data_IF_194813278681
#
_entry.id   IF_194813278681
#
_cell.length_a   1.000
_cell.length_b   1.000
_cell.length_c   1.000
_cell.angle_alpha   90.00
_cell.angle_beta   90.00
_cell.angle_gamma   90.00
#
_symmetry.space_group_name_H-M   'P 1'
#
loop_
_entity.id
_entity.type
_entity.pdbx_description
1 polymer ?
#
# COMPACT_ATOMS: atom_id res chain seq x y z
N UNK A 1 19.11 30.08 -18.76
CA UNK A 1 18.71 30.25 -19.74
C UNK A 1 17.51 29.19 -20.41
N UNK A 2 16.53 29.57 -21.60
CA UNK A 2 14.84 29.26 -21.42
C UNK A 2 15.23 28.36 -22.23
N UNK A 3 14.51 26.57 -21.68
CA UNK A 3 14.43 25.55 -22.15
C UNK A 3 13.53 25.36 -22.95
N UNK A 4 13.30 24.64 -24.16
CA UNK A 4 12.40 23.97 -24.54
C UNK A 4 12.04 22.44 -24.80
N UNK A 5 11.04 21.84 -24.41
CA UNK A 5 11.40 20.69 -24.32
C UNK A 5 9.55 19.82 -25.22
N UNK A 6 9.45 18.73 -25.39
CA UNK A 6 8.26 17.80 -25.56
C UNK A 6 7.30 17.39 -24.36
N UNK A 7 8.49 17.20 -23.85
CA UNK A 7 7.79 16.73 -21.98
C UNK A 7 8.64 16.97 -20.89
N UNK A 8 7.69 17.73 -19.89
CA UNK A 8 8.59 18.01 -18.68
C UNK A 8 7.82 17.22 -17.55
N UNK A 9 8.69 16.12 -16.79
CA UNK A 9 8.24 15.67 -15.93
C UNK A 9 8.57 16.38 -14.25
N UNK A 10 8.04 16.09 -13.52
CA UNK A 10 7.81 16.63 -12.10
C UNK A 10 8.05 15.56 -10.91
N UNK A 11 9.09 15.53 -10.72
CA UNK A 11 9.70 14.51 -9.31
C UNK A 11 10.43 13.22 -10.39
N UNK A 12 11.26 12.53 -9.29
CA UNK A 12 12.27 11.42 -9.47
C UNK A 12 11.89 10.15 -8.98
N UNK A 13 10.48 10.39 -8.50
CA UNK A 13 10.02 8.93 -7.85
C UNK A 13 9.82 7.77 -8.86
N UNK A 14 8.83 7.34 -8.08
CA UNK A 14 8.75 5.82 -9.27
C UNK A 14 7.67 6.19 -10.34
N UNK A 15 7.03 6.94 -10.08
CA UNK A 15 5.61 7.23 -11.40
C UNK A 15 6.22 8.23 -12.60
N UNK A 16 7.01 9.20 -11.95
CA UNK A 16 8.12 10.08 -13.06
C UNK A 16 8.96 9.49 -13.37
N UNK A 17 9.57 8.65 -13.16
CA UNK A 17 10.79 7.55 -13.48
C UNK A 17 9.91 6.47 -14.33
N UNK A 18 8.83 5.85 -14.57
CA UNK A 18 8.07 5.16 -15.02
C UNK A 18 7.53 6.15 -16.41
N UNK A 19 7.20 7.24 -16.14
CA UNK A 19 6.71 8.03 -17.30
C UNK A 19 7.72 8.32 -17.88
N UNK A 20 9.23 9.13 -17.69
CA UNK A 20 10.35 8.85 -18.05
C UNK A 20 10.54 7.82 -19.81
N UNK A 21 10.70 6.32 -18.92
CA UNK A 21 10.60 5.58 -19.57
C UNK A 21 9.51 5.23 -21.03
N UNK A 22 8.42 6.03 -20.73
CA UNK A 22 7.83 6.00 -22.15
C UNK A 22 8.35 6.82 -22.89
N UNK A 23 8.59 8.06 -22.71
CA UNK A 23 8.55 9.41 -23.54
C UNK A 23 10.54 9.11 -24.07
N UNK A 24 11.16 8.38 -23.37
CA UNK A 24 12.07 7.99 -23.89
C UNK A 24 12.36 6.95 -24.87
N UNK A 25 11.28 6.41 -24.77
CA UNK A 25 10.43 5.02 -25.84
C UNK A 25 10.04 5.53 -27.13
N UNK A 26 9.23 6.64 -26.59
CA UNK A 26 8.88 7.74 -27.66
C UNK A 26 9.69 8.40 -28.57
N UNK A 27 11.36 8.69 -28.07
CA UNK A 27 11.94 9.33 -28.34
C UNK A 27 12.02 10.95 -28.23
N UNK A 28 10.77 11.22 -27.63
CA UNK A 28 10.60 12.78 -27.30
C UNK A 28 11.33 13.03 -26.68
N UNK A 29 11.95 14.59 -26.61
CA UNK A 29 12.88 15.54 -25.82
C UNK A 29 12.20 16.05 -24.73
N UNK A 30 12.77 15.76 -23.47
CA UNK A 30 12.41 15.64 -22.06
C UNK A 30 12.80 16.36 -21.10
N UNK A 31 12.77 16.85 -19.93
CA UNK A 31 13.68 17.33 -18.70
C UNK A 31 12.64 16.39 -17.63
N UNK A 32 13.50 15.44 -16.35
CA UNK A 32 12.82 15.21 -15.55
C UNK A 32 13.58 16.27 -14.37
N UNK A 33 12.15 16.83 -13.42
CA UNK A 33 13.12 17.79 -12.48
C UNK A 33 12.52 17.02 -11.21
N UNK A 34 13.53 17.39 -10.06
CA UNK A 34 13.27 17.00 -9.00
C UNK A 34 14.05 18.08 -7.65
N UNK A 35 13.15 18.39 -7.18
CA UNK A 35 13.86 19.15 -5.99
C UNK A 35 13.93 18.65 -4.75
N UNK A 36 13.62 17.45 -4.26
CA UNK A 36 14.09 16.67 -3.01
C UNK A 36 14.78 15.74 -3.33
N UNK A 37 15.27 14.68 -1.99
CA UNK A 37 16.10 13.84 -2.18
C UNK A 37 15.95 12.79 -2.98
N UNK A 38 16.63 12.28 -3.90
CA UNK A 38 16.38 11.21 -4.71
C UNK A 38 16.46 9.55 -4.21
N UNK A 39 16.17 8.64 -5.25
CA UNK A 39 16.13 7.24 -4.49
C UNK A 39 14.55 6.65 -4.82
N UNK A 40 13.51 7.39 -4.62
CA UNK A 40 12.24 7.25 -4.55
C UNK A 40 11.61 7.18 -3.10
N UNK A 41 10.88 7.85 -2.90
CA UNK A 41 10.18 7.28 -1.47
C UNK A 41 9.82 5.80 -0.78
N UNK A 42 9.55 4.75 -2.12
CA UNK A 42 9.71 3.28 -1.62
C UNK A 42 10.79 2.74 -1.53
N UNK A 43 12.17 3.00 -1.61
CA UNK A 43 13.48 2.54 -1.49
C UNK A 43 13.96 3.40 -0.42
N UNK A 44 13.81 5.12 -0.14
CA UNK A 44 14.20 5.62 1.13
C UNK A 44 13.90 5.45 2.00
N UNK A 45 12.49 5.38 2.51
CA UNK A 45 11.70 5.90 3.13
C UNK A 45 10.10 5.09 3.99
N UNK A 46 10.27 3.95 2.83
CA UNK A 46 9.05 3.60 2.31
C UNK A 46 9.16 1.81 2.36
N UNK A 47 8.98 1.24 1.29
CA UNK A 47 8.32 -0.02 1.25
C UNK A 47 9.46 -0.77 1.68
N UNK A 48 10.90 -0.23 1.14
CA UNK A 48 11.72 -1.12 1.32
C UNK A 48 12.67 -0.96 2.78
N UNK A 49 12.69 -0.18 3.83
CA UNK A 49 12.93 -0.12 4.87
C UNK A 49 12.12 -0.54 5.47
N UNK A 50 10.72 -0.61 5.88
CA UNK A 50 9.92 -0.82 6.43
C UNK A 50 10.24 -2.06 6.29
N UNK A 51 10.27 -3.25 5.03
CA UNK A 51 10.03 -4.57 4.66
C UNK A 51 11.30 -4.66 5.45
N UNK A 52 12.55 -4.30 5.66
CA UNK A 52 13.99 -4.89 6.48
C UNK A 52 13.60 -4.79 7.78
N UNK A 53 13.00 -4.06 8.37
CA UNK A 53 12.40 -3.49 9.94
C UNK A 53 11.86 -4.56 10.38
N UNK A 54 10.28 -4.71 9.70
CA UNK A 54 9.47 -6.33 9.58
C UNK A 54 9.98 -7.17 9.84
N UNK A 55 10.86 -7.54 8.85
CA UNK A 55 11.51 -8.92 8.75
C UNK A 55 12.24 -9.37 10.17
N UNK A 56 13.27 -8.47 10.18
CA UNK A 56 14.05 -8.70 11.66
C UNK A 56 12.87 -9.05 13.06
N UNK A 57 11.83 -8.01 12.93
CA UNK A 57 10.88 -7.87 13.95
C UNK A 57 10.36 -9.23 13.98
N UNK A 58 9.69 -10.18 13.19
CA UNK A 58 9.50 -10.83 13.09
C UNK A 58 9.76 -12.49 13.29
N UNK A 59 11.05 -12.70 12.75
CA UNK A 59 12.36 -13.13 13.14
C UNK A 59 12.64 -13.77 14.80
N UNK A 60 12.74 -12.35 15.30
CA UNK A 60 12.62 -12.61 17.05
C UNK A 60 11.65 -12.70 17.25
N UNK A 61 10.36 -12.07 16.57
CA UNK A 61 9.07 -13.16 17.28
C UNK A 61 8.64 -13.98 17.60
N UNK A 62 8.80 -14.77 16.53
CA UNK A 62 8.89 -16.44 16.65
C UNK A 62 9.53 -17.18 18.08
N UNK A 63 10.41 -16.08 18.47
CA UNK A 63 11.18 -16.96 19.59
C UNK A 63 9.56 -17.17 20.70
N UNK A 64 8.81 -16.46 20.74
CA UNK A 64 7.36 -16.93 21.10
C UNK A 64 6.56 -18.05 21.16
N UNK A 65 6.85 -18.69 20.05
CA UNK A 65 6.62 -20.29 19.74
C UNK A 65 7.20 -21.10 19.91
N UNK A 66 8.70 -20.91 20.33
CA UNK A 66 9.54 -22.11 20.32
C UNK A 66 9.19 -23.19 21.44
N UNK A 67 9.26 -22.81 22.87
CA UNK A 67 8.64 -23.70 23.25
C UNK A 67 8.11 -24.65 23.33
N UNK A 68 7.24 -24.49 22.73
CA UNK A 68 5.98 -25.10 22.06
C UNK A 68 6.09 -25.90 20.62
N UNK A 69 7.45 -25.90 20.44
CA UNK A 69 7.75 -26.61 19.65
C UNK A 69 9.15 -27.31 20.01
N UNK A 70 9.32 -27.49 21.23
CA UNK A 70 10.53 -28.11 21.80
C UNK A 70 11.82 -27.45 21.67
N UNK A 71 11.64 -25.83 21.01
CA UNK A 71 13.03 -25.33 21.21
C UNK A 71 13.60 -24.57 21.89
N UNK A 72 14.49 -24.80 23.21
CA UNK A 72 14.86 -23.71 23.91
C UNK A 72 15.86 -22.95 24.22
N UNK A 73 16.04 -22.10 24.63
CA UNK A 73 16.79 -20.84 24.92
C UNK A 73 16.02 -19.20 24.17
N UNK A 74 14.71 -19.52 23.36
CA UNK A 74 14.02 -18.31 22.77
C UNK A 74 14.56 -17.19 23.56
N UNK A 75 13.84 -17.06 25.13
CA UNK A 75 13.20 -16.11 26.11
C UNK A 75 14.99 -15.37 26.54
N UNK A 76 16.27 -16.27 25.83
CA UNK A 76 17.66 -15.08 25.64
C UNK A 76 17.60 -14.58 24.57
N UNK A 77 17.35 -14.51 23.30
CA UNK A 77 16.94 -13.96 21.96
C UNK A 77 16.20 -12.36 22.71
N UNK A 78 17.49 -11.19 22.04
CA UNK A 78 16.88 -9.89 21.91
C UNK A 78 17.59 -9.08 21.25
N UNK A 79 16.38 -8.62 20.30
CA UNK A 79 17.49 -7.42 19.63
C UNK A 79 18.48 -6.22 19.86
N UNK A 80 19.59 -5.99 19.18
CA UNK A 80 20.33 -5.05 19.47
C UNK A 80 20.12 -4.14 18.93
N UNK A 81 19.04 -2.76 19.14
CA UNK A 81 18.19 -1.91 18.23
C UNK A 81 19.35 -0.92 17.55
N UNK A 82 20.41 -0.48 17.94
CA UNK A 82 21.27 0.72 17.23
C UNK A 82 21.73 -0.49 15.62
N UNK A 83 22.64 -1.49 16.11
CA UNK A 83 22.66 -2.75 15.27
C UNK A 83 21.31 -3.07 14.11
N UNK A 84 20.03 -3.28 14.31
CA UNK A 84 18.93 -3.73 13.62
C UNK A 84 18.74 -2.29 13.18
N UNK A 85 19.04 -1.32 13.42
CA UNK A 85 18.62 0.21 12.55
C UNK A 85 19.52 0.63 11.62
N UNK A 86 20.81 -0.11 11.81
CA UNK A 86 22.09 0.15 11.05
C UNK A 86 21.87 -0.88 9.68
N UNK A 87 21.62 -2.39 10.22
CA UNK A 87 20.74 -2.95 9.33
C UNK A 87 20.08 -3.01 8.23
N UNK A 88 18.61 -2.25 8.72
CA UNK A 88 17.91 -1.39 7.60
C UNK A 88 18.37 -0.41 6.67
N UNK A 89 19.19 0.46 7.34
CA UNK A 89 20.11 1.68 6.43
C UNK A 89 20.67 0.96 6.07
N UNK A 90 21.15 -0.14 5.93
CA UNK A 90 22.68 -0.63 4.53
C UNK A 90 21.87 -1.04 3.80
N UNK A 91 20.65 -2.21 3.86
CA UNK A 91 19.78 -2.28 2.87
C UNK A 91 18.76 -1.20 2.23
N UNK A 92 18.09 -0.38 2.77
CA UNK A 92 17.87 0.81 2.02
C UNK A 92 18.79 1.62 1.19
N UNK A 93 20.09 1.72 1.37
CA UNK A 93 21.37 2.35 1.01
C UNK A 93 21.39 1.89 -0.33
N UNK A 94 21.79 0.34 -0.29
CA UNK A 94 22.04 -0.67 -1.46
C UNK A 94 20.72 -0.34 -2.46
N UNK A 95 19.42 0.01 -2.26
CA UNK A 95 18.25 -0.13 -3.05
C UNK A 95 18.34 1.14 -3.62
N UNK A 96 18.40 2.17 -2.44
CA UNK A 96 18.40 3.87 -3.41
C UNK A 96 20.00 3.85 -4.42
N UNK A 97 20.93 3.54 -4.29
CA UNK A 97 22.00 3.33 -5.03
C UNK A 97 21.31 2.67 -6.16
N UNK A 98 20.89 1.23 -6.50
CA UNK A 98 20.56 0.71 -7.44
C UNK A 98 19.61 1.26 -8.20
N UNK A 99 18.88 2.25 -7.39
CA UNK A 99 17.77 3.34 -8.29
C UNK A 99 18.54 4.36 -9.01
N UNK A 100 19.24 4.87 -8.38
CA UNK A 100 20.02 6.37 -8.89
C UNK A 100 20.82 5.82 -9.96
N UNK A 101 21.43 4.87 -9.68
CA UNK A 101 22.45 3.91 -11.02
C UNK A 101 21.72 3.66 -12.22
N UNK A 102 20.44 3.33 -12.00
CA UNK A 102 19.69 2.87 -13.29
C UNK A 102 18.85 4.03 -13.76
N UNK A 103 19.04 4.89 -13.49
CA UNK A 103 18.01 6.55 -13.50
C UNK A 103 18.79 7.70 -13.74
N UNK A 104 18.82 8.43 -12.43
CA UNK A 104 19.34 9.74 -12.20
C UNK A 104 20.91 10.17 -12.53
N UNK A 105 21.42 9.32 -12.21
CA UNK A 105 22.77 9.39 -12.44
C UNK A 105 23.85 8.93 -14.16
N UNK A 106 22.49 8.62 -14.85
CA UNK A 106 22.96 8.85 -16.57
C UNK A 106 22.70 9.97 -16.87
N UNK A 107 21.69 10.64 -16.91
CA UNK A 107 20.85 11.33 -17.78
C UNK A 107 21.39 13.00 -17.79
N UNK A 108 22.59 13.50 -17.36
CA UNK A 108 23.05 14.47 -17.84
C UNK A 108 21.61 15.46 -17.56
N UNK A 109 22.19 16.14 -18.79
CA UNK A 109 21.30 17.58 -19.00
C UNK A 109 19.69 17.25 -18.79
N UNK A 110 19.27 16.24 -18.93
CA UNK A 110 17.97 15.69 -19.16
C UNK A 110 17.43 15.84 -17.69
N UNK A 111 18.19 15.79 -16.42
CA UNK A 111 17.45 15.86 -15.35
C UNK A 111 17.94 17.02 -14.87
N UNK A 112 17.37 18.17 -14.05
CA UNK A 112 17.29 19.19 -13.46
C UNK A 112 16.90 18.94 -11.98
N UNK A 113 17.97 19.19 -11.01
CA UNK A 113 17.80 19.68 -9.96
C UNK A 113 17.51 21.24 -9.59
N UNK A 114 16.20 20.92 -8.32
CA UNK A 114 15.63 21.76 -8.25
C UNK A 114 13.56 21.73 -7.93
N UNK A 115 13.10 23.04 -7.52
CA UNK A 115 11.70 22.72 -6.94
C UNK A 115 11.09 23.53 -8.20
N UNK A 116 10.39 22.66 -8.86
CA UNK A 116 9.74 23.49 -10.06
C UNK A 116 8.50 23.83 -9.98
N UNK A 117 7.90 25.49 -10.34
CA UNK A 117 6.94 25.90 -10.30
C UNK A 117 5.92 26.66 -11.59
N UNK A 118 4.65 26.40 -11.59
CA UNK A 118 3.92 27.16 -13.10
C UNK A 118 4.09 28.51 -12.68
N UNK A 119 4.50 29.14 -13.85
CA UNK A 119 4.58 30.63 -14.01
C UNK A 119 3.14 30.81 -14.96
N UNK A 120 3.02 30.54 -16.30
CA UNK A 120 2.12 30.22 -17.25
C UNK A 120 1.90 29.07 -17.36
N UNK A 121 0.57 28.92 -17.76
CA UNK A 121 0.62 27.10 -18.78
C UNK A 121 1.30 26.22 -19.83
N UNK A 122 2.03 25.56 -19.35
CA UNK A 122 2.77 24.57 -20.05
C UNK A 122 4.02 25.45 -19.57
N UNK A 123 4.24 26.54 -18.81
CA UNK A 123 5.76 27.41 -18.50
C UNK A 123 6.17 27.10 -16.93
N UNK A 124 7.08 26.49 -16.82
CA UNK A 124 7.85 26.12 -15.62
C UNK A 124 8.88 26.81 -15.03
N UNK A 125 9.35 27.26 -13.60
CA UNK A 125 10.42 28.05 -13.11
C UNK A 125 10.88 27.28 -12.43
N UNK A 126 12.11 26.87 -12.48
CA UNK A 126 12.90 26.33 -11.81
C UNK A 126 14.73 26.95 -11.60
N UNK A 127 14.39 27.48 -10.10
CA UNK A 127 15.48 28.27 -10.02
C UNK A 127 15.27 29.32 -10.64
N UNK A 128 16.47 29.89 -11.57
CA UNK A 128 16.64 31.05 -12.67
C UNK A 128 16.30 30.40 -13.88
N UNK A 129 16.13 29.06 -13.65
CA UNK A 129 15.68 28.59 -15.40
C UNK A 129 14.32 28.59 -15.90
N UNK A 130 13.69 29.35 -17.09
CA UNK A 130 12.31 28.80 -17.31
C UNK A 130 12.81 27.71 -18.16
N UNK A 131 11.32 26.78 -18.02
CA UNK A 131 11.19 25.13 -19.40
C UNK A 131 9.95 25.41 -19.56
N UNK A 132 9.65 25.24 -20.78
CA UNK A 132 8.41 25.98 -21.86
C UNK A 132 8.48 23.76 -22.34
N UNK A 133 7.58 23.57 -22.02
CA UNK A 133 7.08 22.28 -22.27
C UNK A 133 5.66 22.57 -23.14
N UNK A 134 5.57 21.20 -24.15
CA UNK A 134 4.57 21.17 -24.82
C UNK A 134 3.55 20.31 -23.94
N UNK A 135 4.40 19.16 -22.64
CA UNK A 135 2.76 18.37 -22.12
C UNK A 135 3.81 18.51 -21.09
N UNK A 136 3.07 18.28 -19.68
CA UNK A 136 3.67 18.37 -18.24
C UNK A 136 3.00 16.98 -17.64
N UNK A 137 3.72 16.12 -16.95
CA UNK A 137 3.61 14.87 -15.98
C UNK A 137 4.13 15.53 -14.67
N UNK A 138 3.14 15.26 -13.94
CA UNK A 138 2.93 15.75 -12.42
C UNK A 138 3.13 14.48 -11.77
N UNK A 139 4.46 14.38 -10.98
CA UNK A 139 4.56 12.81 -10.58
C UNK A 139 5.61 13.22 -8.77
N UNK A 140 5.22 14.33 -8.27
CA UNK A 140 5.98 15.05 -7.17
C UNK A 140 5.64 14.13 -6.09
N UNK A 141 4.68 13.32 -5.90
CA UNK A 141 4.41 12.33 -4.85
C UNK A 141 3.83 13.05 -3.81
N UNK A 142 3.99 12.52 -2.57
CA UNK A 142 3.29 13.08 -1.22
C UNK A 142 4.19 13.18 0.11
N UNK A 143 3.93 13.96 0.87
CA UNK A 143 4.76 13.72 2.46
C UNK A 143 3.84 13.49 3.90
N UNK A 144 4.21 13.08 4.54
CA UNK A 144 3.33 12.96 5.19
C UNK A 144 2.99 13.75 6.36
N UNK A 145 1.49 14.24 7.06
CA UNK A 145 1.02 14.80 7.56
C UNK A 145 1.13 14.63 8.86
N UNK A 146 1.52 15.81 9.64
CA UNK A 146 1.94 15.97 10.99
C UNK A 146 0.79 17.25 11.21
N UNK A 147 0.27 17.14 12.34
CA UNK A 147 -0.09 18.69 12.36
C UNK A 147 0.67 19.84 12.88
N UNK A 148 -0.03 20.72 12.83
CA UNK A 148 1.04 22.05 13.25
C UNK A 148 0.99 22.34 14.67
N UNK A 149 0.22 22.14 15.54
CA UNK A 149 0.22 21.66 16.82
C UNK A 149 1.27 21.15 17.68
N UNK A 150 1.96 20.23 16.77
CA UNK A 150 3.10 19.42 17.28
C UNK A 150 4.19 19.73 17.18
N UNK A 151 4.06 20.94 16.25
CA UNK A 151 5.59 21.61 16.30
C UNK A 151 6.61 22.02 17.05
N UNK A 152 6.22 21.94 17.95
CA UNK A 152 7.04 22.14 19.44
C UNK A 152 7.48 20.94 20.15
N UNK A 153 7.15 19.64 19.45
CA UNK A 153 7.50 18.00 20.03
C UNK A 153 8.72 17.88 19.29
N UNK A 154 9.22 18.94 18.25
CA UNK A 154 10.75 18.64 17.19
C UNK A 154 11.24 17.16 16.82
N UNK A 155 11.76 16.56 17.26
CA UNK A 155 12.42 15.14 16.60
C UNK A 155 12.05 14.19 17.66
N UNK A 156 11.04 14.45 18.77
CA UNK A 156 10.04 13.05 19.43
C UNK A 156 8.99 13.27 18.22
N UNK A 157 8.49 13.84 17.33
CA UNK A 157 7.56 13.28 16.31
C UNK A 157 8.25 12.86 15.22
N UNK A 158 7.99 11.17 15.06
CA UNK A 158 8.58 10.36 13.85
C UNK A 158 7.60 10.22 12.90
N UNK A 159 8.07 10.42 12.23
CA UNK A 159 7.18 10.42 10.68
C UNK A 159 7.83 8.88 10.00
N UNK A 160 7.40 8.15 8.90
CA UNK A 160 8.06 7.46 7.79
C UNK A 160 9.02 7.92 7.51
N UNK A 161 9.18 9.64 7.10
CA UNK A 161 10.26 9.78 6.80
C UNK A 161 11.83 9.88 7.41
N UNK A 162 11.30 9.75 8.57
CA UNK A 162 12.11 10.20 10.19
C UNK A 162 12.55 8.88 10.62
N UNK A 163 11.67 7.54 11.00
CA UNK A 163 11.75 6.83 11.60
C UNK A 163 13.20 5.84 11.53
N UNK A 164 13.42 5.60 10.04
CA UNK A 164 14.95 5.13 9.89
C UNK A 164 15.79 5.56 10.01
N UNK A 165 16.11 6.93 10.04
CA UNK A 165 16.99 7.76 10.79
C UNK A 165 17.76 7.50 12.01
N UNK A 166 16.56 7.03 12.64
CA UNK A 166 16.90 6.43 14.26
C UNK A 166 18.11 5.69 14.46
N UNK A 167 19.44 6.12 15.19
CA UNK A 167 20.44 5.74 15.80
C UNK A 167 19.60 4.80 16.42
N UNK A 168 19.01 4.68 17.52
CA UNK A 168 18.56 3.80 18.40
C UNK A 168 16.98 4.14 18.64
N UNK A 169 16.36 2.94 18.77
CA UNK A 169 14.57 3.14 19.36
C UNK A 169 14.38 3.71 20.15
N UNK A 170 13.24 4.44 20.93
CA UNK A 170 12.73 4.89 21.71
C UNK A 170 12.64 3.69 22.74
N UNK A 171 12.08 3.61 23.93
CA UNK A 171 11.98 2.82 24.94
C UNK A 171 10.06 2.43 24.75
N UNK A 172 9.48 3.55 24.53
CA UNK A 172 8.27 3.93 24.55
C UNK A 172 8.02 5.07 23.21
N UNK A 173 7.05 4.43 22.48
CA UNK A 173 5.61 4.65 21.07
C UNK A 173 4.54 4.73 21.26
N UNK A 174 4.03 6.30 21.24
CA UNK A 174 2.24 6.12 20.42
C UNK A 174 2.63 6.33 18.95
N UNK A 175 1.70 5.17 18.58
CA UNK A 175 1.73 5.12 16.97
C UNK A 175 0.12 5.96 17.07
N UNK A 176 -0.04 6.78 15.97
CA UNK A 176 -1.18 8.09 15.93
C UNK A 176 -1.36 7.72 14.34
N UNK A 177 -2.53 7.27 13.89
CA UNK A 177 -2.75 6.94 12.74
C UNK A 177 -2.62 4.97 12.69
N UNK A 178 -3.80 4.68 12.79
CA UNK A 178 -3.77 2.96 12.38
C UNK A 178 -3.66 2.63 11.44
N UNK A 179 -3.14 3.22 10.13
CA UNK A 179 -3.59 2.82 8.69
C UNK A 179 -2.48 1.61 8.45
N UNK A 180 -1.77 1.33 6.93
CA UNK A 180 -1.21 0.49 6.58
C UNK A 180 0.28 0.92 7.64
N UNK A 181 1.08 2.13 7.05
CA UNK A 181 1.97 2.03 7.70
C UNK A 181 2.18 2.80 9.58
N UNK A 182 1.20 2.79 10.34
CA UNK A 182 1.07 3.23 11.36
C UNK A 182 1.11 1.50 12.22
N UNK A 183 0.31 0.44 11.90
CA UNK A 183 0.13 -1.23 12.12
C UNK A 183 1.69 -1.71 11.64
N UNK A 184 2.05 -1.71 10.18
CA UNK A 184 3.69 -1.99 10.04
C UNK A 184 4.35 -1.98 11.45
N UNK A 185 4.83 -0.35 11.19
CA UNK A 185 6.06 -0.10 12.21
C UNK A 185 5.68 -0.12 13.90
N UNK A 186 4.57 -0.14 14.38
CA UNK A 186 3.88 -0.35 14.91
C UNK A 186 3.83 -1.68 15.69
N UNK A 187 3.76 -2.58 14.83
CA UNK A 187 3.90 -3.51 15.15
C UNK A 187 5.30 -4.04 15.39
N UNK A 188 6.00 -3.97 14.04
CA UNK A 188 7.10 -4.25 14.15
C UNK A 188 8.43 -3.87 15.08
N UNK A 189 8.21 -2.21 15.89
CA UNK A 189 8.75 -1.94 16.96
C UNK A 189 8.69 -2.57 18.46
N UNK A 190 7.05 -2.96 18.11
CA UNK A 190 6.62 -4.42 19.16
C UNK A 190 7.51 -5.35 19.50
N UNK A 191 7.31 -5.77 18.87
CA UNK A 191 7.82 -7.08 18.39
C UNK A 191 9.56 -7.39 18.82
N UNK A 192 10.05 -5.82 18.34
CA UNK A 192 11.61 -5.60 18.58
C UNK A 192 11.51 -5.33 20.27
N UNK A 193 10.75 -5.01 21.24
CA UNK A 193 10.68 -4.67 22.53
C UNK A 193 9.97 -3.37 22.77
N UNK A 194 9.97 -1.98 21.93
CA UNK A 194 9.89 -1.15 22.63
C UNK A 194 7.80 -1.04 23.14
N UNK A 195 7.92 -0.44 23.62
CA UNK A 195 6.14 -0.39 24.34
C UNK A 195 5.53 0.27 23.54
N UNK A 196 4.56 -0.27 22.95
CA UNK A 196 4.08 0.71 21.52
C UNK A 196 2.46 0.83 22.37
N UNK A 197 1.95 2.20 21.83
CA UNK A 197 0.55 1.89 21.86
C UNK A 197 -0.06 2.48 20.65
N UNK A 198 -0.99 2.21 20.62
CA UNK A 198 -1.59 2.65 19.23
C UNK A 198 -3.28 3.53 19.51
N UNK A 199 -3.08 4.04 18.19
CA UNK A 199 -4.52 5.21 18.55
C UNK A 199 -4.59 5.74 17.03
N UNK A 200 -6.10 5.55 17.04
CA UNK A 200 -6.73 6.12 15.60
C UNK A 200 -8.30 7.02 16.02
N UNK A 201 -8.42 7.47 15.02
CA UNK A 201 -9.56 8.24 15.75
C UNK A 201 -10.85 7.63 14.43
N UNK A 202 -10.56 7.00 13.46
CA UNK A 202 -11.01 5.92 12.96
C UNK A 202 -11.42 4.55 13.87
N UNK A 203 -12.92 4.18 13.07
CA UNK A 203 -12.99 2.37 14.15
C UNK A 203 -12.64 1.30 13.30
N UNK A 204 -11.57 1.60 12.52
CA UNK A 204 -11.07 0.75 12.06
C UNK A 204 -9.19 0.51 11.95
N UNK A 205 -9.07 -0.77 11.57
CA UNK A 205 -7.77 -0.63 11.15
C UNK A 205 -7.29 -0.94 9.39
N UNK A 206 -6.33 -0.45 8.85
CA UNK A 206 -5.80 -0.34 7.72
C UNK A 206 -7.32 -0.03 7.26
N UNK A 207 -8.16 0.71 6.85
CA UNK A 207 -9.13 0.93 6.61
C UNK A 207 -10.04 -0.34 5.90
N UNK A 208 -9.75 -1.29 6.42
CA UNK A 208 -10.93 -2.02 6.59
C UNK A 208 -12.34 -1.77 6.70
N UNK A 209 -13.20 -2.07 5.64
CA UNK A 209 -14.98 -1.78 5.62
C UNK A 209 -15.43 -2.89 6.15
N UNK A 210 -15.12 -3.98 5.61
CA UNK A 210 -15.95 -5.67 6.27
C UNK A 210 -15.82 -4.94 7.53
N UNK A 211 -16.91 -5.49 8.26
CA UNK A 211 -17.11 -5.86 9.94
C UNK A 211 -16.58 -6.72 10.21
N UNK A 212 -16.67 -8.14 9.92
CA UNK A 212 -16.21 -9.15 10.64
C UNK A 212 -14.74 -9.24 9.92
N UNK A 213 -14.12 -8.94 9.00
CA UNK A 213 -12.63 -8.37 9.00
C UNK A 213 -11.86 -7.82 9.69
N UNK A 214 -12.61 -6.54 10.05
CA UNK A 214 -12.37 -5.16 11.04
C UNK A 214 -12.23 -5.72 12.31
N UNK A 215 -13.69 -6.83 12.83
CA UNK A 215 -13.52 -7.24 14.11
C UNK A 215 -12.49 -8.56 14.25
N UNK A 216 -12.06 -9.06 13.49
CA UNK A 216 -11.12 -9.67 13.60
C UNK A 216 -9.41 -9.60 13.70
N UNK A 217 -9.14 -8.27 12.48
CA UNK A 217 -8.08 -7.72 12.45
C UNK A 217 -7.38 -6.69 14.20
N UNK A 218 -8.88 -6.28 14.45
CA UNK A 218 -9.01 -5.39 16.10
C UNK A 218 -7.95 -6.33 17.05
N UNK A 219 -8.89 -7.67 16.77
CA UNK A 219 -8.94 -8.61 18.01
C UNK A 219 -7.31 -9.27 17.95
N UNK A 220 -6.58 -9.35 16.38
CA UNK A 220 -5.76 -9.91 16.65
C UNK A 220 -4.21 -8.50 17.11
N UNK A 221 -4.01 -8.01 15.83
CA UNK A 221 -3.72 -6.45 16.12
C UNK A 221 -3.61 -6.14 17.61
N UNK A 222 -4.23 -6.23 18.39
CA UNK A 222 -4.76 -5.84 19.90
C UNK A 222 -3.72 -6.68 20.98
N UNK A 223 -2.84 -8.26 20.59
CA UNK A 223 -2.37 -8.71 21.16
C UNK A 223 -0.94 -8.53 20.66
N UNK A 224 -0.44 -7.61 19.36
CA UNK A 224 0.88 -6.91 19.75
C UNK A 224 0.87 -5.81 20.31
N UNK A 225 0.14 -4.73 20.59
CA UNK A 225 0.29 -3.97 21.19
C UNK A 225 -1.52 -3.26 22.04
N UNK A 226 -1.40 -2.31 22.45
CA UNK A 226 -2.66 -1.38 22.98
C UNK A 226 -2.99 -0.31 21.75
N UNK A 227 -4.36 -0.91 21.60
CA UNK A 227 -5.51 -0.13 20.01
C UNK A 227 -6.22 0.51 20.97
N UNK A 228 -6.29 1.83 20.58
CA UNK A 228 -7.51 2.91 20.94
C UNK A 228 -8.20 3.22 19.79
N UNK A 229 -9.44 3.29 19.64
CA UNK A 229 -9.88 3.55 18.30
C UNK A 229 -11.28 4.67 18.80
N UNK A 230 -11.58 5.98 17.66
CA UNK A 230 -12.79 6.27 17.68
C UNK A 230 -12.52 8.08 18.46
N UNK A 231 -11.28 7.98 18.88
CA UNK A 231 -11.07 9.59 19.16
C UNK A 231 -9.64 9.53 18.99
N UNK A 232 -9.69 11.16 18.43
CA UNK A 232 -8.41 11.89 17.77
C UNK A 232 -7.50 11.94 19.24
N UNK A 233 -6.20 12.83 19.07
CA UNK A 233 -5.30 12.65 20.01
C UNK A 233 -5.17 13.49 20.42
N UNK A 234 -5.11 14.15 21.65
CA UNK A 234 -4.52 15.52 21.82
C UNK A 234 -2.70 15.02 22.52
N UNK A 235 -1.85 15.92 21.96
CA UNK A 235 -0.27 15.73 22.68
C UNK A 235 -0.27 16.68 23.68
N UNK A 236 0.37 16.57 24.81
CA UNK A 236 0.78 17.41 25.93
C UNK A 236 2.32 17.20 26.54
N UNK A 237 3.42 18.45 27.07
CA UNK A 237 4.65 18.29 27.03
C UNK A 237 4.35 17.45 28.77
N UNK A 238 5.22 16.53 29.36
CA UNK A 238 5.21 15.62 29.90
C UNK A 238 6.82 15.57 30.76
N UNK A 239 6.94 16.38 31.41
CA UNK A 239 8.99 16.64 31.42
C UNK A 239 9.93 16.91 30.21
N UNK A 240 10.65 15.32 29.86
CA UNK A 240 11.34 15.02 29.00
C UNK A 240 10.63 13.95 27.97
N UNK A 241 9.29 13.99 28.07
CA UNK A 241 8.33 13.18 27.32
C UNK A 241 6.95 13.34 26.74
N UNK A 242 6.17 12.92 26.17
CA UNK A 242 5.09 13.48 25.78
C UNK A 242 3.69 12.54 25.73
N UNK A 243 2.88 13.24 27.06
CA UNK A 243 1.32 12.51 27.24
C UNK A 243 0.70 12.90 26.10
N UNK A 244 0.17 11.51 25.24
CA UNK A 244 -1.29 11.47 24.70
C UNK A 244 -2.36 10.71 25.52
N UNK A 245 -3.01 11.89 24.70
CA UNK A 245 -4.38 11.67 25.30
C UNK A 245 -5.75 11.30 24.22
N UNK A 246 -6.96 10.77 24.22
CA UNK A 246 -7.48 10.43 23.20
C UNK A 246 -8.55 9.58 24.60
N UNK A 247 -10.10 10.39 24.06
CA UNK A 247 -10.98 10.43 25.20
C UNK A 247 -10.42 9.89 26.29
N UNK A 248 -10.56 8.66 26.59
CA UNK A 248 -10.38 8.86 28.47
C UNK A 248 -9.30 7.96 28.58
N UNK A 249 -8.28 7.75 27.62
CA UNK A 249 -7.05 7.23 27.40
C UNK A 249 -5.70 7.93 27.91
N UNK A 250 -5.00 7.78 28.43
CA UNK A 250 -3.40 8.59 28.34
C UNK A 250 -2.47 8.02 28.61
N UNK A 251 -1.82 7.60 28.09
CA UNK A 251 -0.39 7.40 27.88
C UNK A 251 0.97 8.19 28.12
N UNK A 252 1.82 7.86 28.84
CA UNK A 252 3.42 8.84 28.60
C UNK A 252 4.20 8.07 27.85
N UNK A 253 4.96 8.89 26.46
CA UNK A 253 6.04 8.60 25.85
C UNK A 253 6.90 9.02 25.40
N UNK A 254 8.14 8.60 24.86
CA UNK A 254 9.39 9.28 24.64
C UNK A 254 8.97 9.82 23.32
N UNK A 255 8.26 9.13 22.39
CA UNK A 255 8.27 9.49 20.95
C UNK A 255 6.38 9.19 20.09
N UNK A 256 6.10 9.81 19.35
CA UNK A 256 5.26 9.68 18.47
C UNK A 256 5.63 9.60 17.41
N UNK A 257 4.51 8.66 16.62
CA UNK A 257 5.09 8.43 15.42
C UNK A 257 3.66 8.92 15.01
N UNK A 258 3.69 10.15 13.79
CA UNK A 258 2.47 10.57 13.22
C UNK A 258 2.29 9.40 12.12
N UNK A 259 1.68 8.79 11.80
CA UNK A 259 1.31 8.32 10.29
C UNK A 259 -0.50 7.95 10.30
N UNK A 260 -1.07 9.35 10.42
CA UNK A 260 -2.25 9.97 10.13
C UNK A 260 -2.36 9.91 8.27
N UNK A 261 -1.71 9.76 7.58
CA UNK A 261 -2.00 10.12 6.21
C UNK A 261 -0.89 10.72 5.26
N UNK A 262 -1.01 11.17 4.15
CA UNK A 262 -0.39 11.76 3.08
C UNK A 262 -1.06 12.55 2.55
N UNK A 263 0.25 13.96 2.50
CA UNK A 263 -0.30 15.58 1.72
C UNK A 263 0.30 15.03 0.63
N UNK A 264 -0.46 15.80 -0.48
CA UNK A 264 -0.22 15.76 -1.80
C UNK A 264 1.17 17.17 -1.74
N UNK A 265 1.87 16.92 -2.65
CA UNK A 265 2.98 18.12 -3.18
C UNK A 265 2.53 19.23 -4.00
N UNK A 266 0.77 18.77 -4.26
CA UNK A 266 1.02 19.87 -5.22
C UNK A 266 0.96 22.05 -5.00
N UNK A 267 0.86 21.97 -3.60
CA UNK A 267 1.07 23.14 -2.92
C UNK A 267 2.16 24.03 -3.42
N UNK A 268 3.52 23.02 -3.68
CA UNK A 268 4.55 23.82 -4.22
C UNK A 268 4.52 24.20 -5.71
N UNK A 269 3.17 23.67 -6.40
CA UNK A 269 3.60 24.06 -7.97
C UNK A 269 2.96 25.05 -8.61
N UNK A 270 2.09 25.95 -7.58
CA UNK A 270 1.78 27.20 -8.19
C UNK A 270 0.56 26.80 -8.94
N UNK A 271 -0.36 26.11 -8.51
CA UNK A 271 -1.56 24.93 -9.71
C UNK A 271 -2.65 26.11 -10.42
N UNK A 272 -2.32 27.22 -9.83
CA UNK A 272 -3.36 28.27 -9.91
C UNK A 272 -2.92 29.04 -11.82
N UNK A 273 -1.42 28.85 -11.85
CA UNK A 273 -0.93 29.49 -13.00
C UNK A 273 -1.36 28.02 -14.18
N UNK A 274 -1.14 27.00 -14.10
CA UNK A 274 -0.94 25.90 -14.94
C UNK A 274 -2.51 25.86 -15.82
N UNK A 275 -3.26 26.41 -15.36
CA UNK A 275 -4.36 26.36 -16.08
C UNK A 275 -5.13 24.78 -15.94
N UNK A 276 -4.76 24.34 -14.91
CA UNK A 276 -5.68 23.04 -15.05
C UNK A 276 -6.56 22.64 -13.79
N UNK A 277 -7.75 22.78 -14.48
CA UNK A 277 -9.04 22.20 -13.61
C UNK A 277 -8.93 21.59 -12.37
N UNK A 278 -8.59 22.18 -11.09
CA UNK A 278 -9.00 21.47 -9.69
C UNK A 278 -10.04 21.82 -8.92
N UNK A 279 -9.96 20.34 -7.97
CA UNK A 279 -11.39 20.64 -6.94
C UNK A 279 -11.36 21.33 -5.99
N UNK A 280 -12.25 20.99 -5.20
CA UNK A 280 -12.13 22.36 -4.11
C UNK A 280 -11.19 21.93 -3.19
N UNK A 281 -10.58 21.22 -3.25
CA UNK A 281 -9.19 20.64 -2.24
C UNK A 281 -8.15 21.16 -3.25
N UNK A 282 -8.22 21.59 -4.16
CA UNK A 282 -6.79 21.78 -5.23
C UNK A 282 -6.62 20.94 -6.07
N UNK A 283 -6.99 19.77 -5.65
CA UNK A 283 -6.65 18.41 -6.25
C UNK A 283 -6.97 18.55 -8.21
N UNK A 284 -6.21 18.38 -9.12
CA UNK A 284 -6.61 18.43 -10.13
C UNK A 284 -7.32 17.36 -10.70
N UNK A 285 -8.40 18.04 -11.59
CA UNK A 285 -9.20 16.83 -11.93
C UNK A 285 -9.19 16.14 -12.86
N UNK A 286 -8.67 14.86 -12.97
CA UNK A 286 -8.10 13.93 -14.41
C UNK A 286 -9.16 12.55 -14.47
N UNK A 287 -8.99 12.18 -15.70
CA UNK A 287 -9.09 10.56 -16.10
C UNK A 287 -8.52 9.59 -15.39
N UNK A 288 -8.77 8.53 -14.65
CA UNK A 288 -7.79 7.68 -14.75
C UNK A 288 -7.87 6.40 -15.10
N UNK A 289 -8.31 6.62 -16.39
CA UNK A 289 -7.95 5.97 -18.10
C UNK A 289 -6.95 6.46 -18.52
N UNK A 290 -6.77 7.49 -18.16
CA UNK A 290 -5.72 8.22 -19.49
C UNK A 290 -4.63 8.96 -18.88
N UNK A 291 -4.81 9.05 -17.46
CA UNK A 291 -4.10 10.06 -16.25
C UNK A 291 -4.17 11.46 -16.93
N UNK A 292 -4.81 11.75 -17.96
CA UNK A 292 -4.93 13.21 -18.00
C UNK A 292 -6.07 14.01 -17.14
N UNK A 293 -5.43 15.55 -17.25
CA UNK A 293 -6.10 16.39 -16.85
C UNK A 293 -6.98 17.33 -17.24
N UNK A 294 -8.59 16.89 -17.13
CA UNK A 294 -9.49 17.56 -17.78
C UNK A 294 -9.40 17.27 -19.47
N UNK A 295 -9.25 18.66 -20.51
CA UNK A 295 -8.79 18.65 -21.91
C UNK A 295 -7.19 18.95 -21.69
N UNK A 296 -6.53 19.49 -20.67
CA UNK A 296 -5.46 20.17 -20.72
C UNK A 296 -4.05 18.98 -21.35
N UNK A 297 -2.81 19.95 -21.29
CA UNK A 297 -1.71 18.77 -21.88
C UNK A 297 -1.28 18.46 -20.57
N UNK A 298 -1.55 18.29 -19.59
CA UNK A 298 -1.29 18.14 -18.00
C UNK A 298 -1.34 16.61 -18.06
N UNK A 299 -0.73 15.75 -17.18
CA UNK A 299 -0.64 14.64 -16.85
C UNK A 299 -0.74 14.19 -15.50
N UNK A 300 -0.82 13.53 -14.51
CA UNK A 300 -0.76 13.43 -13.04
C UNK A 300 -0.51 11.63 -13.00
N UNK A 301 0.39 11.26 -11.94
CA UNK A 301 0.18 10.17 -11.88
C UNK A 301 1.39 9.76 -10.40
N UNK A 302 1.01 8.74 -9.66
CA UNK A 302 1.40 8.56 -8.50
C UNK A 302 0.76 8.99 -7.30
N UNK A 303 1.32 8.60 -5.87
CA UNK A 303 0.71 9.50 -4.63
C UNK A 303 0.06 10.96 -4.94
N UNK A 304 0.43 11.42 -5.86
CA UNK A 304 -0.16 13.14 -6.39
C UNK A 304 -1.35 13.49 -6.80
N UNK A 305 -1.54 12.06 -7.28
CA UNK A 305 -2.98 11.64 -7.84
C UNK A 305 -4.19 11.82 -6.40
N UNK A 306 -4.00 11.26 -5.14
CA UNK A 306 -4.59 11.02 -4.13
C UNK A 306 -5.66 10.12 -4.31
N UNK A 307 -5.68 8.97 -5.86
CA UNK A 307 -5.68 7.83 -5.08
C UNK A 307 -5.16 6.87 -4.81
N UNK A 308 -5.10 6.02 -5.10
CA UNK A 308 -4.28 4.25 -4.28
C UNK A 308 -2.45 4.75 -4.54
N UNK A 309 -1.97 4.79 -2.98
CA UNK A 309 -0.72 5.75 -3.33
C UNK A 309 0.04 4.42 -2.37
N UNK A 310 0.03 3.13 -4.20
CA UNK A 310 0.80 1.81 -3.66
C UNK A 310 1.84 2.08 -4.88
N UNK A 311 3.06 1.47 -4.46
CA UNK A 311 4.06 1.68 -6.11
C UNK A 311 3.71 1.16 -6.97
N UNK A 312 2.86 -0.28 -7.35
CA UNK A 312 2.41 -0.69 -8.26
C UNK A 312 1.25 -0.07 -8.83
N UNK A 313 0.55 0.73 -8.32
CA UNK A 313 -0.68 1.49 -8.84
C UNK A 313 0.34 2.77 -9.46
N UNK A 314 1.48 3.66 -9.18
CA UNK A 314 2.19 4.68 -9.29
C UNK A 314 3.11 4.29 -10.63
N UNK A 315 3.28 3.13 -10.97
CA UNK A 315 4.33 2.23 -11.38
C UNK A 315 3.13 2.37 -13.00
N UNK A 316 1.89 1.84 -12.79
CA UNK A 316 1.12 1.93 -13.89
C UNK A 316 0.86 3.56 -14.69
N UNK A 317 0.20 4.07 -13.64
CA UNK A 317 -0.13 5.44 -13.48
C UNK A 317 0.93 6.60 -14.13
N UNK A 318 2.11 6.04 -13.97
CA UNK A 318 3.44 6.96 -14.38
C UNK A 318 3.41 5.98 -15.92
N UNK A 319 3.44 4.92 -16.35
CA UNK A 319 3.28 4.26 -17.30
C UNK A 319 2.05 5.09 -18.48
N UNK A 320 1.12 4.95 -17.76
CA UNK A 320 -0.10 5.37 -18.91
C UNK A 320 0.00 7.04 -19.25
N UNK A 321 0.70 7.94 -18.04
CA UNK A 321 0.63 9.73 -17.99
C UNK A 321 1.63 9.17 -19.23
N UNK A 322 2.68 8.93 -19.11
CA UNK A 322 4.14 8.97 -20.03
C UNK A 322 4.07 8.88 -21.22
N UNK A 323 3.74 7.35 -21.40
CA UNK A 323 2.90 6.73 -22.42
C UNK A 323 1.70 8.10 -23.23
N UNK A 324 0.78 8.60 -22.65
CA UNK A 324 -0.19 9.65 -22.82
C UNK A 324 0.87 11.15 -23.91
N UNK A 325 1.21 11.42 -22.73
CA UNK A 325 2.01 13.07 -22.57
C UNK A 325 3.13 12.37 -24.05
N UNK A 326 3.26 11.53 -24.49
CA UNK A 326 4.69 11.34 -25.84
C UNK A 326 3.83 11.03 -26.98
N UNK A 327 2.14 11.65 -26.85
CA UNK A 327 1.78 11.02 -27.95
C UNK A 327 0.29 12.63 -28.42
N UNK A 328 0.11 13.20 -29.25
CA UNK A 328 -0.94 13.72 -29.72
C UNK A 328 -2.71 13.66 -29.32
N UNK A 329 -2.83 12.15 -29.43
CA UNK A 329 -4.24 11.90 -28.90
C UNK A 329 -4.27 11.01 -27.41
N UNK A 330 -4.73 11.31 -26.64
CA UNK A 330 -4.85 10.14 -25.55
C UNK A 330 -5.10 9.13 -25.33
N UNK A 331 -5.18 7.92 -24.96
CA UNK A 331 -5.21 6.27 -25.28
C UNK A 331 -6.05 6.11 -23.48
N UNK A 332 -7.27 5.40 -23.86
CA UNK A 332 -7.88 5.31 -22.43
C UNK A 332 -7.29 3.69 -22.18
N UNK A 333 -6.84 3.44 -21.07
CA UNK A 333 -6.27 1.75 -20.35
C UNK A 333 -7.07 1.11 -19.20
N UNK A 334 -7.49 0.32 -19.41
CA UNK A 334 -7.92 -0.89 -18.57
C UNK A 334 -6.71 -0.26 -17.09
N UNK A 335 -7.63 -0.27 -15.65
CA UNK A 335 -7.19 -0.12 -14.36
C UNK A 335 -6.83 -1.84 -14.10
N UNK A 336 -5.92 -2.09 -13.30
CA UNK A 336 -5.83 -3.27 -12.56
C UNK A 336 -6.67 -3.25 -11.63
N UNK A 337 -7.02 -4.87 -11.33
CA UNK A 337 -7.30 -4.81 -9.74
C UNK A 337 -6.63 -4.79 -8.56
N UNK A 338 -7.45 -3.74 -8.13
CA UNK A 338 -7.08 -3.28 -6.63
C UNK A 338 -6.55 -4.21 -5.83
N UNK A 339 -5.68 -3.85 -5.00
CA UNK A 339 -4.58 -4.60 -4.07
C UNK A 339 -4.19 -4.13 -3.53
N UNK A 340 -4.33 -3.85 -2.28
CA UNK A 340 -3.59 -3.46 -0.99
C UNK A 340 -3.23 -4.80 -0.09
N UNK A 341 -2.03 -4.86 0.19
CA UNK A 341 -1.43 -5.51 1.57
C UNK A 341 -0.27 -4.69 2.55
N UNK A 342 -1.22 -5.26 3.69
CA UNK A 342 -0.31 -4.58 5.10
C UNK A 342 0.50 -5.61 5.30
N UNK A 343 1.88 -5.63 5.94
CA UNK A 343 2.64 -6.99 6.17
C UNK A 343 2.69 -6.80 7.73
N UNK A 344 1.52 -6.76 8.13
CA UNK A 344 1.55 -7.53 9.59
C UNK A 344 1.81 -8.83 9.77
N UNK A 345 1.88 -9.30 10.94
CA UNK A 345 1.68 -10.81 11.53
C UNK A 345 0.47 -10.57 12.01
N UNK A 346 -0.98 -11.28 11.90
CA UNK A 346 -1.15 -11.78 10.21
C UNK A 346 -1.50 -10.69 9.05
N UNK A 347 -0.94 -11.12 7.90
CA UNK A 347 -1.01 -9.93 7.35
C UNK A 347 -2.95 -9.47 6.84
N UNK A 348 -2.98 -8.55 6.63
CA UNK A 348 -4.31 -8.03 6.48
C UNK A 348 -4.58 -7.87 4.93
N UNK A 349 -5.00 -8.08 3.66
CA UNK A 349 -5.27 -7.81 2.82
C UNK A 349 -6.32 -7.41 2.28
N UNK A 350 -6.78 -6.77 1.20
CA UNK A 350 -8.04 -6.27 0.62
C UNK A 350 -7.92 -6.01 -1.06
N UNK A 351 -8.50 -7.04 -1.60
CA UNK A 351 -8.46 -6.85 -3.38
C UNK A 351 -10.49 -6.83 -3.81
N UNK A 352 -9.70 -6.50 -5.13
CA UNK A 352 -10.74 -6.18 -5.73
C UNK A 352 -11.70 -5.23 -5.12
N UNK A 353 -12.73 -5.13 -5.22
CA UNK A 353 -14.29 -4.24 -4.37
C UNK A 353 -14.00 -3.93 -3.58
N UNK A 354 -13.78 -2.73 -2.83
CA UNK A 354 -14.08 -2.69 -1.35
C UNK A 354 -15.84 -3.47 -0.85
N UNK A 355 -15.87 -3.92 0.44
CA UNK A 355 -16.82 -4.15 0.91
C UNK A 355 -17.88 -3.46 0.91
N UNK A 356 -17.96 -1.84 1.44
CA UNK A 356 -18.78 -0.61 1.24
C UNK A 356 -19.67 -0.82 -0.20
N UNK A 357 -18.28 -0.50 -1.16
CA UNK A 357 -18.97 -0.68 -2.82
C UNK A 357 -19.57 -1.70 -3.73
N UNK A 358 -19.78 -2.83 -2.90
CA UNK A 358 -20.47 -3.35 -3.04
C UNK A 358 -22.03 -3.55 -3.35
N UNK A 359 -22.74 -3.81 -4.38
CA UNK A 359 -24.03 -3.71 -4.33
C UNK A 359 -24.73 -5.01 -3.30
N UNK A 360 -24.95 -5.02 -2.28
CA UNK A 360 -25.62 -5.61 -1.01
C UNK A 360 -26.69 -6.50 -1.22
N UNK A 361 -27.79 -6.31 -2.07
CA UNK A 361 -28.91 -6.88 -3.07
C UNK A 361 -28.37 -8.22 -4.53
N UNK A 362 -26.85 -8.25 -4.53
CA UNK A 362 -26.86 -8.78 -5.78
C UNK A 362 -25.19 -9.95 -5.54
N UNK A 363 -25.00 -9.27 -4.06
CA UNK A 363 -23.57 -10.24 -3.65
C UNK A 363 -23.94 -11.38 -2.68
N UNK A 364 -23.25 -12.17 -3.01
CA UNK A 364 -22.87 -13.50 -1.74
C UNK A 364 -21.73 -13.15 -1.31
N UNK A 365 -21.12 -13.90 -0.24
CA UNK A 365 -20.38 -13.55 0.77
C UNK A 365 -19.62 -14.91 1.53
N UNK A 366 -18.65 -15.99 1.03
CA UNK A 366 -18.57 -16.77 1.31
C UNK A 366 -17.18 -16.58 2.96
N UNK A 367 -16.93 -17.31 3.79
CA UNK A 367 -16.21 -16.96 4.87
C UNK A 367 -15.45 -18.29 5.60
N UNK A 368 -13.98 -18.38 5.65
CA UNK A 368 -13.38 -19.29 6.16
C UNK A 368 -12.31 -18.76 7.68
N UNK A 369 -12.51 -19.28 8.70
CA UNK A 369 -11.95 -18.91 9.64
C UNK A 369 -10.58 -20.00 9.96
N UNK A 370 -9.53 -19.56 10.43
CA UNK A 370 -8.00 -20.06 9.94
C UNK A 370 -8.02 -21.16 11.19
N UNK A 371 -8.89 -21.42 12.14
CA UNK A 371 -8.66 -22.63 13.57
C UNK A 371 -8.45 -23.61 12.42
N UNK A 372 -9.35 -24.50 11.73
CA UNK A 372 -9.61 -25.90 11.34
C UNK A 372 -8.32 -25.89 10.28
N UNK A 373 -7.76 -24.91 9.38
CA UNK A 373 -6.84 -24.88 8.20
C UNK A 373 -5.54 -25.87 8.95
N UNK A 374 -5.56 -27.23 8.47
CA UNK A 374 -4.14 -27.65 8.68
C UNK A 374 -2.89 -27.34 8.91
N UNK A 375 -2.37 -26.67 7.82
CA UNK A 375 -1.36 -25.96 7.57
C UNK A 375 -0.95 -24.69 8.60
N UNK A 376 -1.83 -23.53 8.56
CA UNK A 376 -2.09 -22.92 9.76
C UNK A 376 -1.98 -23.06 11.27
N UNK A 377 -2.47 -24.32 11.58
CA UNK A 377 -2.27 -25.03 12.52
C UNK A 377 -0.49 -25.02 13.16
N UNK A 378 -0.23 -25.79 12.30
CA UNK A 378 1.26 -26.61 11.67
C UNK A 378 2.06 -25.17 11.76
N UNK A 379 1.45 -24.22 11.68
CA UNK A 379 2.58 -22.91 10.98
C UNK A 379 2.49 -22.03 12.56
N UNK A 380 1.48 -22.63 13.67
CA UNK A 380 0.74 -21.67 14.82
C UNK A 380 0.50 -20.02 14.44
N UNK A 381 -0.19 -20.49 13.45
CA UNK A 381 -0.63 -19.02 12.75
C UNK A 381 -2.20 -19.19 12.29
N UNK A 382 -2.94 -20.78 13.19
CA UNK A 382 -4.08 -20.41 12.82
C UNK A 382 -5.42 -19.86 13.28
N UNK A 383 -4.98 -17.96 13.20
CA UNK A 383 -5.66 -17.15 13.95
C UNK A 383 -6.34 -16.49 12.68
N UNK A 384 -7.27 -15.86 11.93
CA UNK A 384 -7.70 -15.02 11.27
C UNK A 384 -9.06 -15.36 10.23
N UNK A 385 -9.41 -15.05 9.50
CA UNK A 385 -10.20 -14.92 8.46
C UNK A 385 -9.92 -14.66 7.17
N UNK A 386 -10.70 -15.59 6.63
CA UNK A 386 -10.70 -15.10 4.78
C UNK A 386 -12.34 -14.81 4.04
N UNK A 387 -12.78 -13.96 3.58
CA UNK A 387 -13.67 -13.52 3.39
C UNK A 387 -13.65 -13.05 1.81
N UNK A 388 -14.57 -14.23 1.08
CA UNK A 388 -14.60 -13.60 -0.57
C UNK A 388 -16.43 -13.14 -0.63
N UNK A 389 -16.23 -12.12 -1.95
CA UNK A 389 -17.08 -11.83 -2.35
C UNK A 389 -17.68 -11.50 -3.83
N UNK A 390 -18.78 -12.80 -4.19
CA UNK A 390 -19.41 -12.63 -5.75
C UNK A 390 -20.39 -12.60 -5.71
N UNK A 391 -20.40 -12.13 -7.15
CA UNK A 391 -21.85 -12.05 -8.18
C UNK A 391 -22.69 -13.33 -7.57
N UNK A 392 -23.94 -13.00 -6.80
CA UNK A 392 -24.96 -13.76 -6.57
C UNK A 392 -25.11 -14.50 -7.79
N UNK A 393 -25.73 -13.79 -9.55
CA UNK A 393 -26.32 -14.43 -10.52
C UNK A 393 -25.29 -15.23 -11.08
N UNK A 394 -23.65 -14.24 -11.34
CA UNK A 394 -22.73 -14.80 -12.31
C UNK A 394 -21.84 -15.61 -11.54
N UNK A 395 -21.43 -15.88 -10.23
CA UNK A 395 -21.19 -16.35 -9.45
C UNK A 395 -19.63 -16.12 -9.83
N UNK A 396 -19.26 -14.83 -10.40
CA UNK A 396 -18.08 -14.05 -10.81
C UNK A 396 -17.20 -13.89 -9.21
N UNK A 397 -16.10 -13.75 -9.01
CA UNK A 397 -15.57 -12.97 -7.63
C UNK A 397 -15.21 -11.69 -8.20
N UNK A 398 -15.78 -11.30 -6.86
CA UNK A 398 -15.60 -9.57 -6.81
C UNK A 398 -14.55 -8.96 -6.27
N UNK A 399 -14.05 -9.57 -5.10
CA UNK A 399 -13.04 -8.85 -4.31
C UNK A 399 -13.04 -9.70 -2.85
N UNK A 400 -12.69 -9.92 -1.77
CA UNK A 400 -12.03 -10.53 -0.96
C UNK A 400 -11.53 -9.42 0.25
N UNK A 401 -11.10 -9.74 1.21
CA UNK A 401 -10.79 -9.10 3.12
C UNK A 401 -9.89 -10.63 3.56
N UNK A 402 -8.48 -10.83 3.46
CA UNK A 402 -8.17 -11.44 4.10
C UNK A 402 -6.99 -11.11 5.24
N UNK A 403 -7.50 -11.97 6.51
CA UNK A 403 -6.53 -11.27 7.81
C UNK A 403 -5.75 -12.91 7.85
N UNK A 404 -4.45 -13.50 7.51
CA UNK A 404 -4.49 -14.39 7.77
C UNK A 404 -2.77 -14.35 7.32
N UNK A 405 -2.14 -15.49 7.93
CA UNK A 405 -0.08 -15.50 7.72
C UNK A 405 0.17 -15.16 6.58
N UNK A 406 1.21 -15.14 5.95
CA UNK A 406 1.51 -14.87 4.32
C UNK A 406 0.40 -14.98 3.35
N UNK A 407 -0.72 -13.99 3.89
CA UNK A 407 -1.86 -13.71 2.60
C UNK A 407 -1.41 -13.00 1.72
N UNK A 408 -0.20 -12.35 1.52
CA UNK A 408 0.18 -11.90 0.20
C UNK A 408 0.34 -12.60 -0.79
N UNK A 409 0.37 -13.91 -0.94
CA UNK A 409 0.22 -15.02 -1.86
C UNK A 409 -1.02 -14.89 -2.50
N UNK A 410 -1.77 -15.45 -1.26
CA UNK A 410 -3.54 -15.17 -1.54
C UNK A 410 -4.02 -14.59 -2.07
N UNK A 411 -3.50 -13.03 -1.98
CA UNK A 411 -3.96 -11.54 -2.50
C UNK A 411 -3.22 -11.10 -3.79
N UNK A 412 -2.45 -11.94 -4.27
CA UNK A 412 -1.98 -11.90 -5.64
C UNK A 412 -3.08 -12.77 -6.61
N UNK A 413 -2.87 -14.29 -5.94
CA UNK A 413 -3.76 -15.12 -6.72
C UNK A 413 -5.19 -14.78 -7.08
N UNK A 414 -5.51 -13.97 -6.00
CA UNK A 414 -7.34 -13.75 -6.13
C UNK A 414 -7.22 -12.71 -6.66
N UNK A 415 -6.49 -11.64 -7.14
CA UNK A 415 -6.58 -10.44 -7.63
C UNK A 415 -6.28 -10.62 -9.36
N UNK A 416 -5.44 -11.73 -9.28
CA UNK A 416 -5.33 -12.37 -10.75
C UNK A 416 -7.19 -12.67 -11.12
N UNK A 417 -7.01 -13.95 -10.29
CA UNK A 417 -8.65 -14.76 -10.54
C UNK A 417 -9.59 -13.57 -10.49
N UNK A 418 -9.32 -12.24 -10.09
CA UNK A 418 -10.58 -11.03 -10.26
C UNK A 418 -10.14 -10.51 -11.46
N UNK A 419 -9.31 -10.47 -12.31
CA UNK A 419 -8.85 -9.34 -13.37
C UNK A 419 -9.16 -10.81 -14.37
N UNK A 420 -9.02 -11.65 -14.17
CA UNK A 420 -9.70 -12.53 -15.29
C UNK A 420 -11.19 -13.14 -15.61
N UNK A 421 -11.53 -12.46 -14.76
CA UNK A 421 -12.75 -12.19 -14.36
C UNK A 421 -13.58 -14.14 -13.56
N UNK A 422 -12.74 -14.59 -13.29
CA UNK A 422 -13.14 -16.08 -12.64
C UNK A 422 -14.23 -16.43 -12.13
N UNK A 423 -14.63 -16.91 -12.34
CA UNK A 423 -16.31 -17.65 -11.04
C UNK A 423 -15.84 -19.11 -10.13
N UNK A 424 -16.12 -18.51 -8.70
CA UNK A 424 -15.90 -19.24 -8.09
C UNK A 424 -16.24 -20.95 -8.54
N UNK A 425 -17.10 -21.16 -9.20
CA UNK A 425 -17.22 -22.86 -9.74
C UNK A 425 -15.74 -22.88 -10.43
N UNK A 426 -15.36 -21.70 -11.33
CA UNK A 426 -14.20 -21.99 -12.29
C UNK A 426 -12.80 -21.93 -11.37
N UNK A 427 -12.68 -21.69 -10.05
CA UNK A 427 -11.54 -21.27 -9.11
C UNK A 427 -11.33 -23.04 -8.35
N UNK A 428 -12.66 -23.18 -7.66
CA UNK A 428 -13.32 -24.55 -7.12
C UNK A 428 -12.67 -25.85 -8.10
N UNK A 429 -12.85 -25.98 -9.44
CA UNK A 429 -12.19 -26.65 -10.31
C UNK A 429 -10.79 -26.75 -10.00
N UNK A 430 -9.94 -25.64 -9.42
CA UNK A 430 -8.89 -25.61 -10.26
C UNK A 430 -8.06 -26.77 -8.67
N UNK A 431 -6.75 -27.28 -9.38
CA UNK A 431 -6.16 -28.14 -7.79
C UNK A 431 -5.61 -27.34 -6.60
N UNK A 432 -6.04 -27.60 -5.46
CA UNK A 432 -5.33 -27.44 -4.00
C UNK A 432 -4.92 -28.46 -3.69
N UNK A 433 -3.38 -27.93 -3.32
CA UNK A 433 -2.45 -28.46 -2.87
C UNK A 433 -2.63 -29.12 -1.12
N UNK A 434 -2.23 -30.02 -0.95
CA UNK A 434 -2.65 -30.56 0.59
C UNK A 434 -1.18 -30.90 1.30
N UNK A 435 -0.62 -30.13 2.42
CA UNK A 435 -1.24 -29.27 3.67
C UNK A 435 -0.39 -27.92 2.94
N UNK A 436 -1.81 -27.08 2.78
CA UNK A 436 -1.43 -25.46 2.19
C UNK A 436 -2.44 -24.44 2.78
N UNK A 437 -2.15 -23.38 2.44
CA UNK A 437 -2.97 -21.96 3.49
C UNK A 437 -3.98 -21.69 2.21
N UNK A 438 -3.96 -22.52 1.25
CA UNK A 438 -5.13 -22.21 -0.41
C UNK A 438 -5.96 -23.19 0.26
N UNK A 439 -6.25 -23.86 1.39
CA UNK A 439 -7.03 -24.58 1.53
C UNK A 439 -8.06 -23.90 2.45
N UNK A 440 -7.64 -22.45 3.03
CA UNK A 440 -8.61 -21.56 3.62
C UNK A 440 -9.01 -20.68 2.89
N UNK A 441 -8.62 -20.69 1.22
CA UNK A 441 -9.70 -20.20 0.34
C UNK A 441 -10.75 -20.70 -0.23
N UNK A 442 -9.97 -22.24 -0.28
CA UNK A 442 -11.03 -23.55 -1.26
C UNK A 442 -12.44 -23.47 0.03
N UNK A 443 -11.76 -23.56 1.10
CA UNK A 443 -13.15 -23.54 2.50
C UNK A 443 -14.26 -22.07 2.29
N UNK A 444 -13.66 -20.72 1.91
CA UNK A 444 -14.11 -19.79 1.95
C UNK A 444 -15.28 -19.45 0.34
N UNK A 445 -14.48 -20.50 -0.64
CA UNK A 445 -15.35 -20.90 -1.42
C UNK A 445 -16.27 -21.88 -1.85
N UNK A 446 -16.13 -22.53 -0.75
CA UNK A 446 -17.07 -23.81 -0.98
C UNK A 446 -18.30 -22.99 0.07
N UNK A 447 -17.83 -22.19 0.78
CA UNK A 447 -19.31 -21.58 1.80
C UNK A 447 -20.07 -20.71 1.08
N UNK A 448 -19.63 -19.67 0.02
CA UNK A 448 -20.17 -19.08 -1.05
C UNK A 448 -20.82 -19.78 -2.01
N UNK A 449 -20.42 -20.83 -2.76
CA UNK A 449 -20.96 -21.59 -3.61
C UNK A 449 -22.54 -22.24 -3.30
N UNK A 450 -23.47 -22.72 -2.53
CA UNK A 450 -24.55 -22.85 -2.65
C UNK A 450 -25.29 -21.48 -2.49
N UNK A 451 -24.67 -20.62 -1.90
CA UNK A 451 -25.75 -19.63 -2.36
C UNK A 451 -25.86 -18.74 -3.38
N UNK A 452 -24.61 -18.93 -4.56
CA UNK A 452 -25.12 -18.55 -5.99
C UNK A 452 -26.18 -19.44 -6.52
N UNK A 453 -26.91 -18.37 -7.35
CA UNK A 453 -27.86 -18.79 -8.34
C UNK A 453 -27.31 -19.86 -9.66
N UNK A 454 -26.10 -20.42 -9.30
CA UNK A 454 -25.74 -21.25 -10.76
C UNK A 454 -26.30 -22.48 -10.77
N UNK A 455 -27.33 -22.47 -11.53
CA UNK A 455 -27.88 -23.81 -11.73
C UNK A 455 -27.12 -24.72 -12.29
N UNK A 456 -26.71 -25.83 -11.22
CA UNK A 456 -25.51 -27.00 -11.74
C UNK A 456 -25.90 -27.91 -11.84
N UNK A 457 -25.42 -28.60 -12.68
CA UNK A 457 -26.12 -29.95 -12.86
C UNK A 457 -25.86 -31.11 -11.75
N UNK A 458 -26.70 -31.89 -11.80
CA UNK A 458 -26.74 -32.67 -10.67
C UNK A 458 -26.52 -32.30 -9.10
N UNK A 459 -28.18 -32.08 -8.59
CA UNK A 459 -28.01 -30.59 -6.95
C UNK A 459 -26.64 -31.68 -5.97
N UNK A 460 -26.62 -32.70 -6.40
CA UNK A 460 -26.02 -33.71 -4.60
C UNK A 460 -24.45 -33.56 -5.10
N UNK A 461 -23.94 -33.35 -6.30
CA UNK A 461 -22.34 -33.51 -6.43
C UNK A 461 -22.03 -32.30 -5.89
N UNK A 462 -20.63 -32.66 -5.07
CA UNK A 462 -19.56 -31.21 -4.57
C UNK A 462 -19.21 -30.92 -6.10
N UNK A 463 -18.52 -29.54 -5.87
CA UNK A 463 -18.62 -28.83 -7.52
C UNK A 463 -17.34 -29.04 -7.99
N UNK A 464 -16.50 -29.70 -7.40
CA UNK A 464 -15.12 -30.08 -7.92
C UNK A 464 -15.70 -31.46 -8.98
N UNK A 465 -16.67 -32.23 -8.57
CA UNK A 465 -16.64 -33.72 -9.11
C UNK A 465 -17.76 -32.86 -10.17
N UNK A 466 -18.02 -31.90 -10.15
CA UNK A 466 -19.18 -31.39 -11.72
C UNK A 466 -18.61 -31.01 -12.62
N UNK A 467 -16.76 -31.01 -12.75
CA UNK A 467 -15.98 -31.20 -13.40
C UNK A 467 -15.48 -32.21 -14.55
N UNK A 468 -15.54 -33.33 -13.30
CA UNK A 468 -15.54 -34.61 -14.62
C UNK A 468 -16.08 -35.08 -15.51
N UNK A 469 -17.57 -34.19 -15.12
CA UNK A 469 -18.64 -34.59 -16.51
C UNK A 469 -18.55 -33.50 -17.57
N UNK A 470 -17.59 -32.69 -17.63
CA UNK A 470 -17.74 -31.96 -18.73
C UNK A 470 -16.56 -32.51 -19.48
N UNK A 471 -17.12 -32.69 -20.62
CA UNK A 471 -15.96 -33.55 -22.13
C UNK A 471 -15.11 -33.25 -21.89
N UNK A 472 -14.03 -33.85 -22.24
CA UNK A 472 -12.73 -33.05 -22.56
C UNK A 472 -12.91 -32.73 -23.96
N UNK A 473 -12.69 -31.44 -24.20
CA UNK A 473 -13.08 -31.20 -25.25
C UNK A 473 -11.55 -30.62 -26.23
N UNK A 474 -10.21 -31.49 -25.56
CA UNK A 474 -9.31 -31.33 -26.05
C UNK A 474 -8.84 -32.66 -26.99
N UNK A 475 -9.61 -33.95 -26.72
CA UNK A 475 -9.46 -35.43 -27.02
C UNK A 475 -10.73 -35.22 -28.75
N UNK A 476 -11.42 -34.40 -28.93
CA UNK A 476 -11.89 -34.66 -30.54
C UNK A 476 -10.83 -34.19 -31.23
N UNK A 477 -9.91 -34.96 -31.80
CA UNK A 477 -8.91 -35.06 -33.08
C UNK A 477 -9.99 -35.57 -34.51
#
# INVERSE_FOLDING_TARGET
>A
MDRKVDVAILGAGTAGLSAMAQVRRAKKSFVLINGGELGTTCARVGCMPSKALIQVAHDLHRREIFDREGIEGGEALSANWPNTMEHVRDLRDILVDRVLANSTDQMGDEFIEGYARFIEPYVLQVGEQKISADRIVLACGTRPVVPPSWADFGERILTSDTVFELEDLPRSIAVVGLGVIGLELGQALSYLGVSVTGFDQQETLAGITDPAARQSAIELMSRSFPIYLGHAVELKEEASQIRVNAGDQSVVVDSVLASMGRRSNLDWLAMENSGVDCDAHGQPIFDRHTMRCGESRVFIAGDISGTDQVLHEATDEGRIAGYNAARDSAVAFKRKTPLAITFTSPNICQIGVAFDDLPADQVEMGEMRLGPVGRALIMGANRGLLRVYAERSTGRLLGATLIAERAEHLAHLLAWCIDERMTVLQMLRKPFYHPSMEEALQGALRDVFPKLNQKSGSADAPPELKALHEPDSSTSV
#
